data_IF_856531892167
#
_entry.id   IF_856531892167
#
_cell.length_a   1.000
_cell.length_b   1.000
_cell.length_c   1.000
_cell.angle_alpha   90.00
_cell.angle_beta   90.00
_cell.angle_gamma   90.00
#
_symmetry.space_group_name_H-M   'P 1'
#
loop_
_entity.id
_entity.type
_entity.pdbx_description
1 polymer ?
#
# COMPACT_ATOMS: atom_id res chain seq x y z
N UNK A 1 2.83 8.65 -14.63
CA UNK A 1 1.26 8.76 -14.35
C UNK A 1 1.42 7.81 -12.59
N UNK A 2 1.80 6.58 -12.86
CA UNK A 2 2.26 6.27 -10.86
C UNK A 2 2.62 7.43 -10.17
N UNK A 3 3.49 8.13 -10.41
CA UNK A 3 3.87 9.26 -9.58
C UNK A 3 2.93 10.47 -9.04
N UNK A 4 1.91 10.81 -10.60
CA UNK A 4 0.97 11.55 -9.70
C UNK A 4 -0.09 11.28 -9.45
N UNK A 5 -0.40 9.86 -9.11
CA UNK A 5 -1.54 9.09 -8.18
C UNK A 5 -1.20 9.22 -7.41
N UNK A 6 0.56 8.86 -6.75
CA UNK A 6 1.40 8.67 -5.46
C UNK A 6 1.44 10.57 -5.01
N UNK A 7 1.80 11.34 -5.25
CA UNK A 7 2.21 12.55 -4.93
C UNK A 7 0.70 13.50 -4.85
N UNK A 8 -0.24 13.15 -5.93
CA UNK A 8 -1.84 14.35 -6.25
C UNK A 8 -2.93 13.81 -5.34
N UNK A 9 -3.23 12.27 -5.87
CA UNK A 9 -4.15 11.69 -5.22
C UNK A 9 -4.40 10.69 -4.50
N UNK A 10 -3.53 10.12 -3.59
CA UNK A 10 -3.74 9.14 -2.62
C UNK A 10 -3.75 10.01 -1.58
N UNK A 11 -3.28 11.35 -1.22
CA UNK A 11 -3.38 12.62 -0.22
C UNK A 11 -4.92 13.80 -0.24
N UNK A 12 -5.32 13.11 -0.86
CA UNK A 12 -6.89 14.01 -1.47
C UNK A 12 -7.61 14.00 -0.22
N UNK A 13 -8.42 14.94 0.14
CA UNK A 13 -9.31 15.10 1.28
C UNK A 13 -10.32 14.29 0.78
N UNK A 14 -10.87 14.27 -0.18
CA UNK A 14 -11.90 13.16 -1.08
C UNK A 14 -11.94 11.59 -0.61
N UNK A 15 -12.55 10.86 0.22
CA UNK A 15 -12.22 9.35 0.24
C UNK A 15 -11.94 8.77 -1.06
N UNK A 16 -13.32 9.38 -1.78
CA UNK A 16 -13.77 8.27 -2.86
C UNK A 16 -12.71 8.05 -4.17
N UNK A 17 -11.85 9.16 -4.40
CA UNK A 17 -10.98 10.06 -5.04
C UNK A 17 -9.60 8.86 -4.62
N UNK A 18 -8.99 8.70 -3.71
CA UNK A 18 -8.24 8.07 -2.82
C UNK A 18 -8.68 6.57 -3.16
N UNK A 19 -9.56 6.18 -2.73
CA UNK A 19 -10.43 4.43 -3.21
C UNK A 19 -9.37 4.32 -4.47
N UNK A 20 -10.01 5.48 -5.72
CA UNK A 20 -10.30 5.36 -6.70
C UNK A 20 -8.75 5.66 -7.66
N UNK A 21 -7.93 6.17 -7.25
CA UNK A 21 -6.37 6.26 -7.42
C UNK A 21 -5.92 5.34 -6.90
N UNK A 22 -5.80 4.55 -5.73
CA UNK A 22 -5.36 3.40 -5.57
C UNK A 22 -5.86 1.78 -5.71
N UNK A 23 -7.10 1.81 -6.73
CA UNK A 23 -7.68 1.02 -7.58
C UNK A 23 -6.63 1.05 -8.87
N UNK A 24 -6.43 2.13 -9.58
CA UNK A 24 -5.27 2.79 -10.66
C UNK A 24 -4.12 2.27 -10.20
N UNK A 25 -3.62 2.42 -9.23
CA UNK A 25 -2.31 1.86 -8.93
C UNK A 25 -1.89 0.76 -8.66
N UNK A 26 -2.90 -0.51 -8.48
CA UNK A 26 -3.43 -1.77 -8.42
C UNK A 26 -3.02 -2.18 -9.92
N UNK A 27 -4.13 -1.63 -10.77
CA UNK A 27 -3.81 -1.89 -11.98
C UNK A 27 -2.75 -1.57 -12.91
N UNK A 28 -2.03 -0.51 -12.71
CA UNK A 28 -0.68 0.07 -12.86
C UNK A 28 0.35 -1.26 -12.62
N UNK A 29 0.21 -1.82 -11.46
CA UNK A 29 1.40 -2.17 -10.96
C UNK A 29 1.90 -3.93 -11.93
N UNK A 30 1.23 -4.43 -12.49
CA UNK A 30 1.22 -5.27 -13.58
C UNK A 30 2.11 -4.75 -14.78
N UNK A 31 2.53 -3.40 -14.74
CA UNK A 31 2.93 -2.60 -16.38
C UNK A 31 4.61 -1.96 -15.67
N UNK A 32 4.77 -1.96 -14.09
CA UNK A 32 6.17 -1.48 -13.57
C UNK A 32 6.01 -2.26 -12.27
N UNK A 33 6.18 -3.69 -12.18
CA UNK A 33 6.14 -4.47 -11.04
C UNK A 33 7.45 -3.72 -10.47
N UNK A 34 8.48 -4.34 -10.79
CA UNK A 34 10.06 -3.91 -10.19
C UNK A 34 9.63 -2.15 -9.52
N UNK A 35 9.34 -1.23 -10.51
CA UNK A 35 9.14 0.12 -9.56
C UNK A 35 8.15 0.07 -8.89
N UNK A 36 7.04 -0.31 -8.39
CA UNK A 36 6.24 -0.42 -7.75
C UNK A 36 6.78 -0.65 -6.43
N UNK A 37 7.42 -2.33 -6.55
CA UNK A 37 8.39 -2.93 -5.02
C UNK A 37 9.54 -2.19 -4.56
N UNK A 38 10.36 -1.32 -5.40
CA UNK A 38 11.85 -1.27 -5.06
C UNK A 38 12.00 0.60 -5.14
N UNK A 39 10.22 1.44 -5.32
CA UNK A 39 10.35 2.68 -5.45
C UNK A 39 9.00 2.99 -4.80
N UNK A 40 7.43 3.06 -5.67
CA UNK A 40 6.70 3.22 -4.55
C UNK A 40 6.15 3.12 -3.31
N UNK A 41 6.50 1.68 -3.11
CA UNK A 41 6.06 0.75 -1.61
C UNK A 41 7.38 1.73 -0.71
N UNK A 42 8.23 1.53 -0.59
CA UNK A 42 9.37 2.24 0.11
C UNK A 42 8.73 3.25 0.70
N UNK A 43 8.52 4.63 -0.93
CA UNK A 43 8.60 5.53 -0.56
C UNK A 43 6.38 6.02 0.59
N UNK A 44 6.10 4.78 0.43
CA UNK A 44 4.32 4.96 0.85
C UNK A 44 4.47 4.26 2.22
N UNK A 45 5.58 3.35 2.84
CA UNK A 45 5.64 3.12 4.59
C UNK A 45 5.85 4.56 5.48
N UNK A 46 6.69 5.35 5.21
CA UNK A 46 6.77 6.94 5.91
C UNK A 46 5.48 7.26 6.20
N UNK A 47 5.02 7.62 4.77
CA UNK A 47 3.47 8.32 4.78
C UNK A 47 2.17 7.66 4.98
N UNK A 48 2.42 6.64 5.59
CA UNK A 48 1.00 5.52 6.08
C UNK A 48 1.47 5.37 7.27
N UNK A 49 2.97 6.26 7.86
CA UNK A 49 2.97 6.43 9.47
C UNK A 49 3.19 8.11 9.86
N UNK A 50 3.02 8.33 9.19
CA UNK A 50 2.70 9.86 9.18
C UNK A 50 1.69 10.62 9.80
N UNK A 51 1.64 12.05 10.44
CA UNK A 51 0.63 12.65 11.06
C UNK A 51 -1.11 12.80 10.21
N UNK A 52 -0.48 13.30 9.10
CA UNK A 52 -1.46 13.73 7.96
C UNK A 52 -2.29 12.06 7.77
N UNK A 53 -3.88 12.58 8.18
CA UNK A 53 -5.14 11.63 8.49
C UNK A 53 -5.33 11.38 6.66
N UNK A 54 -5.37 11.98 5.49
CA UNK A 54 -5.48 11.77 4.36
C UNK A 54 -4.57 11.41 3.65
N UNK A 55 -3.13 11.66 4.02
CA UNK A 55 -2.21 11.17 3.27
C UNK A 55 -1.36 9.48 3.88
N UNK A 56 -2.19 9.62 5.10
CA UNK A 56 -1.89 8.35 5.87
C UNK A 56 -2.79 7.06 5.32
N UNK A 57 -4.16 7.71 5.48
CA UNK A 57 -5.11 6.82 4.64
C UNK A 57 -4.78 6.23 3.50
N UNK A 58 -4.59 7.40 2.49
CA UNK A 58 -3.95 6.77 1.16
C UNK A 58 -3.29 6.42 1.53
N UNK A 59 -2.08 6.09 1.45
CA UNK A 59 -0.80 5.51 1.64
C UNK A 59 -0.71 4.31 2.48
N UNK A 60 -1.57 3.75 3.00
CA UNK A 60 -1.97 2.25 3.35
C UNK A 60 -2.84 1.81 2.49
N UNK A 61 -4.16 2.85 1.80
CA UNK A 61 -4.64 1.61 0.76
C UNK A 61 -3.92 1.37 -0.34
N UNK A 62 -2.78 2.15 -0.46
CA UNK A 62 -1.92 2.28 -1.91
C UNK A 62 -1.42 0.80 -1.84
N UNK A 63 -0.79 1.16 -0.34
CA UNK A 63 0.33 -0.34 -0.41
C UNK A 63 -0.76 -1.43 0.17
N UNK A 64 -1.65 -1.52 0.64
CA UNK A 64 -2.48 -2.45 0.58
C UNK A 64 -2.87 -3.29 -1.42
N UNK A 65 -3.46 -2.13 -2.03
CA UNK A 65 -3.76 -2.39 -3.60
C UNK A 65 -2.45 -2.70 -4.29
N UNK A 66 -1.02 -2.25 -3.99
CA UNK A 66 0.20 -2.81 -4.57
C UNK A 66 0.97 -3.95 -4.44
N UNK A 67 0.55 -4.41 -2.81
CA UNK A 67 1.13 -5.77 -2.38
C UNK A 67 0.41 -6.65 -3.14
N UNK A 68 -0.82 -7.13 -2.81
CA UNK A 68 -1.98 -7.15 -3.62
C UNK A 68 -1.41 -7.68 -4.77
N UNK A 69 -1.47 -6.74 -5.81
CA UNK A 69 -1.18 -6.37 -7.31
C UNK A 69 0.15 -7.75 -7.38
N UNK A 70 1.30 -7.32 -6.80
CA UNK A 70 2.78 -8.00 -6.95
C UNK A 70 2.03 -9.32 -6.52
N UNK A 71 1.71 -9.35 -5.44
CA UNK A 71 1.28 -10.86 -4.65
C UNK A 71 -0.06 -11.45 -6.27
N UNK A 72 -0.70 -11.03 -6.34
CA UNK A 72 -1.28 -11.98 -7.96
C UNK A 72 -0.33 -11.94 -9.14
N UNK A 73 0.73 -11.37 -9.23
CA UNK A 73 1.63 -11.76 -10.42
C UNK A 73 3.09 -12.29 -9.96
N UNK A 74 3.07 -12.49 -8.86
CA UNK A 74 4.47 -13.48 -8.18
C UNK A 74 3.47 -14.85 -8.73
N UNK A 75 2.20 -14.79 -7.97
CA UNK A 75 1.32 -15.96 -7.76
C UNK A 75 1.45 -16.79 -9.84
N UNK A 76 0.54 -16.31 -10.43
CA UNK A 76 0.45 -16.16 -12.11
C UNK A 76 1.84 -16.69 -12.81
N UNK A 77 3.17 -16.09 -11.90
CA UNK A 77 4.18 -16.43 -12.50
C UNK A 77 4.54 -17.60 -11.81
N UNK A 78 4.13 -18.57 -11.48
CA UNK A 78 4.79 -19.47 -10.40
C UNK A 78 5.94 -18.57 -9.39
N UNK A 79 5.88 -17.74 -9.27
CA UNK A 79 7.19 -17.08 -7.78
C UNK A 79 7.21 -16.99 -6.91
N UNK A 80 7.33 -17.26 -5.60
CA UNK A 80 7.20 -16.76 -4.57
C UNK A 80 7.01 -15.50 -4.20
N UNK A 81 6.66 -14.63 -3.66
CA UNK A 81 5.97 -13.65 -3.28
C UNK A 81 7.33 -12.41 -2.57
N UNK A 82 8.11 -13.30 -2.39
CA UNK A 82 9.27 -13.08 -1.51
C UNK A 82 10.33 -12.37 -2.62
N UNK A 83 10.21 -13.13 -4.17
CA UNK A 83 10.84 -12.78 -4.95
C UNK A 83 11.00 -11.27 -5.30
N UNK A 84 9.33 -10.89 -4.85
CA UNK A 84 8.65 -9.66 -5.81
C UNK A 84 8.87 -8.58 -4.51
N UNK A 85 8.49 -8.74 -3.78
CA UNK A 85 8.62 -7.38 -2.45
C UNK A 85 9.56 -7.90 -1.13
N UNK A 86 10.72 -6.98 -0.95
CA UNK A 86 11.66 -7.52 -0.13
C UNK A 86 11.44 -7.69 1.41
N UNK A 87 12.42 -7.92 1.87
CA UNK A 87 11.86 -8.42 3.75
C UNK A 87 11.23 -7.00 4.21
N UNK A 88 12.77 -6.02 3.47
CA UNK A 88 12.52 -4.66 4.31
C UNK A 88 10.94 -4.14 3.70
N UNK A 89 10.72 -4.56 2.90
CA UNK A 89 9.08 -3.81 2.71
C UNK A 89 7.86 -4.81 3.44
N UNK A 90 7.73 -5.94 3.47
CA UNK A 90 6.97 -6.37 4.09
C UNK A 90 7.16 -6.20 5.59
N UNK A 91 7.94 -6.40 6.43
CA UNK A 91 8.39 -5.67 7.74
C UNK A 91 8.32 -4.25 8.04
N UNK A 92 8.30 -3.17 6.90
CA UNK A 92 7.64 -1.96 6.67
C UNK A 92 6.22 -2.11 7.10
N UNK A 93 5.52 -3.30 6.46
CA UNK A 93 4.27 -3.28 6.04
C UNK A 93 3.52 -3.72 7.34
N UNK A 94 4.36 -4.81 8.11
CA UNK A 94 4.03 -5.13 9.37
C UNK A 94 3.89 -4.19 10.61
N UNK A 95 5.00 -3.20 10.36
CA UNK A 95 5.06 -1.97 11.74
C UNK A 95 4.09 -1.17 11.17
N UNK A 96 3.60 -1.12 10.24
CA UNK A 96 1.74 0.02 10.06
C UNK A 96 1.07 -0.31 11.24
N UNK A 97 0.59 -1.67 10.71
CA UNK A 97 -0.21 -2.45 11.54
C UNK A 97 0.26 -1.99 13.27
N UNK A 98 1.03 -2.37 14.12
CA UNK A 98 1.52 -2.41 15.16
C UNK A 98 1.76 -0.82 15.94
N UNK A 99 2.15 -0.10 14.80
CA UNK A 99 2.13 1.32 15.36
C UNK A 99 0.89 2.32 15.04
N UNK A 100 -0.15 1.74 14.37
CA UNK A 100 -1.29 2.49 14.67
C UNK A 100 -2.26 1.71 15.44
N UNK A 101 -2.10 0.90 15.42
CA UNK A 101 -2.54 -0.49 17.15
C UNK A 101 -2.13 0.86 18.41
N UNK A 102 -0.91 0.97 18.36
CA UNK A 102 0.21 1.41 19.46
C UNK A 102 -0.27 3.30 19.61
N UNK A 103 -0.85 3.58 18.74
CA UNK A 103 -1.20 5.35 18.93
C UNK A 103 -2.47 5.08 19.02
N UNK A 104 -3.54 4.16 19.21
CA UNK A 104 -4.71 4.05 18.94
C UNK A 104 -5.17 4.69 17.76
N UNK A 105 -4.63 5.19 16.39
CA UNK A 105 -5.08 5.58 15.31
C UNK A 105 -5.79 4.47 14.01
N UNK A 106 -6.41 3.28 14.58
CA UNK A 106 -7.39 2.53 14.18
C UNK A 106 -8.67 3.46 14.31
N UNK A 107 -9.23 4.10 13.53
CA UNK A 107 -10.80 4.73 13.02
C UNK A 107 -11.34 4.38 11.90
N UNK A 108 -10.80 3.68 11.49
CA UNK A 108 -11.97 3.23 10.18
C UNK A 108 -12.32 1.16 10.44
N UNK A 109 -13.71 0.81 10.24
CA UNK A 109 -13.27 -0.72 10.01
C UNK A 109 -12.78 -1.11 8.45
N UNK A 110 -12.92 -0.14 7.65
CA UNK A 110 -12.38 -0.70 5.98
C UNK A 110 -10.29 -0.65 6.46
N UNK A 111 -9.72 0.13 7.04
CA UNK A 111 -8.26 0.02 7.55
C UNK A 111 -7.95 -1.27 7.76
N UNK A 112 -9.06 -1.98 8.63
CA UNK A 112 -8.98 -3.45 9.26
C UNK A 112 -8.88 -4.27 8.31
N UNK A 113 -10.17 -4.29 7.60
CA UNK A 113 -10.05 -5.32 6.43
C UNK A 113 -9.02 -5.38 5.61
N UNK A 114 -8.32 -4.25 5.01
CA UNK A 114 -7.25 -3.91 3.78
C UNK A 114 -5.87 -4.39 4.60
N UNK A 115 -6.09 -4.40 5.82
CA UNK A 115 -4.97 -4.66 6.55
C UNK A 115 -4.83 -6.35 6.98
N UNK A 116 -5.55 -6.97 7.17
CA UNK A 116 -5.70 -8.49 7.18
C UNK A 116 -5.03 -8.91 5.79
N UNK A 117 -5.42 -7.98 4.40
CA UNK A 117 -4.87 -8.69 3.54
C UNK A 117 -3.29 -8.16 3.03
N UNK A 118 -2.56 -7.82 4.01
CA UNK A 118 -1.39 -7.38 3.77
C UNK A 118 -0.74 -8.30 4.40
N UNK A 119 -1.32 -8.87 5.90
CA UNK A 119 -0.52 -9.31 6.91
C UNK A 119 -0.72 -11.03 6.61
N UNK A 120 -1.49 -11.48 5.53
CA UNK A 120 -1.90 -12.97 5.12
C UNK A 120 -1.36 -13.43 3.78
N UNK A 121 0.09 -12.42 3.85
CA UNK A 121 0.90 -12.98 2.19
C UNK A 121 1.93 -14.15 3.60
#
# INVERSE_FOLDING_TARGET
>A
MIDHLVAMKINHWDGVIRELATKALHNLTPQAPDYMATTVMPQLLPIALGIDLHSRHGAILASAEISHALYKLANQNNRPVTEVISSDCVDGLKSIHQRLFDRKQYRSALLFSKFYSLLFF
#
